data_IF_569266526155
#
_entry.id   IF_569266526155
#
_cell.length_a   1.000
_cell.length_b   1.000
_cell.length_c   1.000
_cell.angle_alpha   90.00
_cell.angle_beta   90.00
_cell.angle_gamma   90.00
#
_symmetry.space_group_name_H-M   'P 1'
#
loop_
_entity.id
_entity.type
_entity.pdbx_description
1 polymer ?
#
# COMPACT_ATOMS: atom_id res chain seq x y z
N UNK A 1 34.28 17.27 -12.94
CA UNK A 1 33.36 17.81 -11.30
C UNK A 1 32.24 17.35 -11.03
N UNK A 2 32.21 16.56 -9.67
CA UNK A 2 30.99 15.82 -9.31
C UNK A 2 30.34 16.98 -8.75
N UNK A 3 28.99 17.33 -9.33
CA UNK A 3 27.74 17.48 -8.65
C UNK A 3 27.29 17.17 -8.00
N UNK A 4 27.80 16.44 -7.00
CA UNK A 4 27.74 15.75 -5.48
C UNK A 4 27.50 16.93 -4.05
N UNK A 5 26.87 17.73 -4.51
CA UNK A 5 26.69 18.45 -3.29
C UNK A 5 26.75 17.63 -2.14
N UNK A 6 27.61 17.27 -1.29
CA UNK A 6 27.21 16.70 -0.05
C UNK A 6 25.75 17.50 0.60
N UNK A 7 24.64 17.28 0.71
CA UNK A 7 23.66 17.98 1.55
C UNK A 7 24.25 18.05 3.09
N UNK A 8 24.10 19.52 3.55
CA UNK A 8 24.70 19.52 4.78
C UNK A 8 23.48 18.82 5.80
N UNK A 9 23.86 17.83 6.69
CA UNK A 9 23.10 17.13 7.48
C UNK A 9 21.89 18.01 8.60
N UNK A 10 20.54 17.71 8.48
CA UNK A 10 19.46 18.63 8.61
C UNK A 10 19.98 18.92 10.10
N UNK A 11 19.70 19.75 10.88
CA UNK A 11 19.34 19.98 12.21
C UNK A 11 18.32 19.31 12.95
N UNK A 12 18.41 18.78 13.95
CA UNK A 12 16.92 17.70 14.36
C UNK A 12 15.98 18.65 14.17
N UNK A 13 15.61 19.89 14.29
CA UNK A 13 14.44 20.65 14.23
C UNK A 13 13.85 21.07 12.71
N UNK A 14 14.95 21.01 11.41
CA UNK A 14 14.67 21.47 10.16
C UNK A 14 14.26 19.53 10.00
N UNK A 15 15.19 18.73 10.80
CA UNK A 15 14.41 17.23 10.35
C UNK A 15 12.92 16.86 10.68
N UNK A 16 12.62 16.93 11.94
CA UNK A 16 11.21 17.17 12.43
C UNK A 16 10.24 17.88 11.46
N UNK A 17 10.67 19.13 11.20
CA UNK A 17 9.72 20.01 10.50
C UNK A 17 9.16 19.42 8.68
N UNK A 18 10.13 18.53 8.47
CA UNK A 18 10.51 17.83 6.47
C UNK A 18 9.79 17.11 6.98
N UNK A 19 9.90 16.33 8.28
CA UNK A 19 9.12 15.06 8.31
C UNK A 19 7.45 15.57 8.74
N UNK A 20 7.72 15.93 9.67
CA UNK A 20 5.75 16.60 9.40
C UNK A 20 5.02 16.71 8.18
N UNK A 21 6.07 17.43 7.06
CA UNK A 21 5.45 17.75 5.44
C UNK A 21 5.13 16.27 5.26
N UNK A 22 6.26 15.91 5.22
CA UNK A 22 6.36 14.26 4.85
C UNK A 22 4.99 13.08 4.90
N UNK A 23 4.84 13.63 6.34
CA UNK A 23 3.78 12.28 6.80
C UNK A 23 2.77 13.04 6.55
N UNK A 24 2.41 14.27 6.58
CA UNK A 24 0.80 15.35 6.05
C UNK A 24 0.21 15.16 4.78
N UNK A 25 1.47 14.75 3.62
CA UNK A 25 1.21 14.76 2.12
C UNK A 25 0.32 13.47 1.54
N UNK A 26 0.78 12.76 2.51
CA UNK A 26 -0.30 11.09 2.46
C UNK A 26 0.22 10.19 3.89
N UNK A 27 -0.70 8.96 4.28
CA UNK A 27 -0.32 8.07 4.84
C UNK A 27 1.10 7.82 4.48
N UNK A 28 2.06 7.08 5.72
CA UNK A 28 3.18 6.70 5.60
C UNK A 28 3.08 5.55 6.62
N UNK A 29 3.58 4.91 5.95
CA UNK A 29 4.21 3.00 7.10
C UNK A 29 5.47 3.57 7.84
N UNK A 30 5.58 2.89 8.70
CA UNK A 30 6.44 3.02 9.48
C UNK A 30 8.44 2.48 8.62
N UNK A 31 8.49 2.10 8.06
CA UNK A 31 9.31 1.70 7.08
C UNK A 31 9.92 2.78 6.06
N UNK A 32 8.70 3.91 5.43
CA UNK A 32 8.66 4.68 4.29
C UNK A 32 9.52 6.25 5.47
N UNK A 33 8.71 5.98 6.91
CA UNK A 33 8.93 7.27 7.65
C UNK A 33 10.76 6.83 8.03
N UNK A 34 10.94 5.48 8.54
CA UNK A 34 12.48 5.40 8.91
C UNK A 34 13.42 5.80 7.50
N UNK A 35 13.23 5.14 6.35
CA UNK A 35 14.19 5.57 5.18
C UNK A 35 14.26 7.08 4.65
N UNK A 36 13.16 7.93 4.91
CA UNK A 36 12.81 9.16 4.74
C UNK A 36 14.16 9.89 6.40
N UNK A 37 13.62 9.44 7.37
CA UNK A 37 14.21 9.66 8.36
C UNK A 37 16.30 9.41 8.06
N UNK A 38 16.74 8.32 7.15
CA UNK A 38 17.53 7.92 7.45
C UNK A 38 18.61 9.37 6.35
N UNK A 39 17.61 9.89 5.35
CA UNK A 39 18.04 11.00 4.14
C UNK A 39 18.73 12.12 4.83
N UNK A 40 18.18 12.13 6.40
CA UNK A 40 18.07 13.50 7.33
C UNK A 40 19.73 13.75 7.38
N UNK A 41 20.45 12.26 7.70
CA UNK A 41 21.79 12.84 7.81
C UNK A 41 22.13 13.10 9.48
N UNK A 42 20.71 12.24 10.32
CA UNK A 42 21.06 12.72 11.69
C UNK A 42 21.78 11.86 12.89
N UNK A 43 22.44 11.92 13.91
CA UNK A 43 22.57 10.75 14.68
C UNK A 43 21.61 9.39 14.78
N UNK A 44 22.44 8.36 15.04
CA UNK A 44 21.11 7.64 15.45
C UNK A 44 20.36 7.45 16.59
N UNK A 45 20.60 8.11 17.47
CA UNK A 45 19.83 9.05 18.60
C UNK A 45 18.75 10.01 18.27
N UNK A 46 19.32 11.07 17.33
CA UNK A 46 18.23 12.24 16.99
C UNK A 46 17.59 11.54 16.01
N UNK A 47 17.99 10.57 15.11
CA UNK A 47 16.70 10.20 14.52
C UNK A 47 15.28 9.09 14.85
N UNK A 48 16.18 8.32 16.09
CA UNK A 48 15.12 7.57 16.90
C UNK A 48 14.19 9.02 17.64
N UNK A 49 14.58 9.42 17.75
CA UNK A 49 13.84 10.56 19.04
C UNK A 49 12.92 11.27 18.25
N UNK A 50 13.44 12.10 16.90
CA UNK A 50 12.73 12.04 15.74
C UNK A 50 11.05 11.22 15.79
N UNK A 51 11.53 10.04 15.15
CA UNK A 51 10.86 8.88 14.66
C UNK A 51 9.51 8.68 16.18
N UNK A 52 9.99 8.30 17.24
CA UNK A 52 9.45 8.74 18.24
C UNK A 52 7.82 9.90 18.64
N UNK A 53 8.70 10.65 18.43
CA UNK A 53 7.88 11.92 18.73
C UNK A 53 6.60 12.02 17.22
N UNK A 54 7.16 11.42 16.37
CA UNK A 54 6.01 11.29 15.35
C UNK A 54 5.13 10.44 15.13
N UNK A 55 5.81 9.45 16.00
CA UNK A 55 4.39 8.17 16.02
C UNK A 55 3.82 8.51 17.00
N UNK A 56 4.10 9.03 18.58
CA UNK A 56 3.72 9.69 19.50
C UNK A 56 2.53 10.63 19.60
N UNK A 57 3.13 11.49 18.38
CA UNK A 57 1.54 12.43 17.89
C UNK A 57 1.11 12.13 16.66
N UNK A 58 0.78 10.39 16.48
CA UNK A 58 -0.04 10.13 15.38
C UNK A 58 0.37 10.56 14.08
N UNK A 59 1.73 11.17 13.48
CA UNK A 59 1.82 12.02 12.44
C UNK A 59 1.76 10.49 11.29
N UNK A 60 2.41 9.20 11.45
CA UNK A 60 2.28 8.37 10.71
C UNK A 60 1.24 7.23 12.15
N UNK A 61 0.64 6.24 11.35
CA UNK A 61 0.19 4.80 12.14
C UNK A 61 -0.09 4.10 11.38
N UNK A 62 0.63 3.18 11.42
CA UNK A 62 0.38 1.57 11.12
C UNK A 62 -0.90 1.33 10.64
N UNK A 63 -1.61 0.79 11.34
CA UNK A 63 -2.65 0.79 11.14
C UNK A 63 -3.57 1.82 10.10
N UNK A 64 -3.50 2.94 10.36
CA UNK A 64 -3.97 3.91 9.20
C UNK A 64 -3.98 3.80 8.39
N UNK A 65 -2.26 3.51 8.01
CA UNK A 65 -1.94 3.22 6.68
C UNK A 65 -2.23 2.01 5.87
N UNK A 66 -1.98 1.29 6.70
CA UNK A 66 -3.18 0.05 6.09
C UNK A 66 -4.52 -0.21 5.80
N UNK A 67 -5.12 0.39 6.43
CA UNK A 67 -6.75 0.56 6.04
C UNK A 67 -6.56 1.67 4.70
N UNK A 68 -6.27 2.48 5.05
CA UNK A 68 -6.40 3.28 3.82
C UNK A 68 -5.61 2.53 2.32
N UNK A 69 -4.72 1.93 2.43
CA UNK A 69 -3.94 1.33 1.59
C UNK A 69 -4.39 0.10 1.16
N UNK A 70 -5.35 -0.49 1.49
CA UNK A 70 -6.41 -1.48 1.50
C UNK A 70 -7.05 -1.27 0.90
N UNK A 71 -8.21 -0.13 0.92
CA UNK A 71 -9.54 0.85 0.71
C UNK A 71 -9.11 1.29 -0.97
N UNK A 72 -8.01 2.58 -0.51
CA UNK A 72 -7.43 2.79 -1.84
C UNK A 72 -7.15 1.72 -3.15
N UNK A 73 -6.44 0.56 -2.77
CA UNK A 73 -6.00 0.01 -3.67
C UNK A 73 -7.23 -1.06 -4.29
N UNK A 74 -8.07 -1.16 -3.67
CA UNK A 74 -9.63 -1.98 -4.10
C UNK A 74 -10.61 -1.32 -4.57
N UNK A 75 -10.50 0.31 -4.23
CA UNK A 75 -11.44 1.16 -4.95
C UNK A 75 -10.88 1.96 -6.08
N UNK A 76 -9.93 2.36 -6.05
CA UNK A 76 -8.99 3.15 -7.12
C UNK A 76 -8.29 2.08 -8.57
N UNK A 77 -7.30 1.04 -7.70
CA UNK A 77 -6.41 0.26 -8.92
C UNK A 77 -7.26 -0.81 -9.01
N UNK A 78 -8.54 -1.33 -8.22
CA UNK A 78 -8.80 -2.58 -8.65
C UNK A 78 -8.09 -4.04 -8.33
N UNK A 79 -7.21 -4.18 -6.83
CA UNK A 79 -6.86 -5.21 -6.25
C UNK A 79 -7.55 -6.15 -5.81
N UNK A 80 -7.28 -7.03 -5.86
CA UNK A 80 -7.88 -8.07 -5.21
C UNK A 80 -7.07 -8.12 -3.63
N UNK A 81 -7.64 -8.97 -2.84
CA UNK A 81 -6.98 -9.39 -0.82
C UNK A 81 -5.42 -9.77 -0.95
N UNK A 82 -5.50 -10.45 -1.99
CA UNK A 82 -3.92 -11.44 -2.30
C UNK A 82 -3.15 -10.54 -2.57
N UNK A 83 -2.89 -10.07 -3.84
CA UNK A 83 -2.17 -8.50 -4.05
C UNK A 83 -1.82 -7.48 -2.79
N UNK A 84 -3.01 -7.14 -2.26
CA UNK A 84 -2.94 -6.03 -1.23
C UNK A 84 -2.22 -6.94 -0.05
N UNK A 85 -2.79 -7.82 0.30
CA UNK A 85 -1.79 -8.56 1.18
C UNK A 85 -0.39 -8.54 0.65
N UNK A 86 -0.05 -9.19 -0.06
CA UNK A 86 1.63 -9.35 -0.23
C UNK A 86 2.58 -7.81 -0.16
N UNK A 87 1.50 -6.63 -1.02
CA UNK A 87 2.28 -5.66 -1.00
C UNK A 87 2.12 -5.06 0.77
N UNK A 88 1.18 -5.06 1.32
CA UNK A 88 1.82 -4.50 2.73
C UNK A 88 2.53 -5.24 3.39
N UNK A 89 2.64 -6.67 3.18
CA UNK A 89 3.78 -7.83 3.73
C UNK A 89 5.24 -6.61 3.53
N UNK A 90 5.34 -6.92 2.38
CA UNK A 90 6.50 -6.21 1.39
C UNK A 90 7.32 -4.77 2.23
N UNK A 91 5.72 -4.38 2.88
CA UNK A 91 5.95 -2.51 3.72
C UNK A 91 5.92 -3.36 4.93
N UNK A 92 6.39 -4.51 5.58
CA UNK A 92 6.39 -4.62 6.79
C UNK A 92 5.20 -4.73 7.65
N UNK A 93 4.19 -4.19 7.21
CA UNK A 93 3.10 -4.47 7.53
C UNK A 93 2.86 -5.61 8.74
N UNK A 94 2.61 -5.38 10.16
CA UNK A 94 1.93 -6.58 10.85
C UNK A 94 1.18 -7.13 10.37
N UNK A 95 0.92 -8.87 10.46
CA UNK A 95 0.07 -9.55 9.97
C UNK A 95 -1.47 -9.01 10.44
N UNK A 96 -1.54 -8.73 12.06
CA UNK A 96 -2.86 -8.70 12.03
C UNK A 96 -3.10 -6.81 11.94
N UNK A 97 -2.79 -6.35 11.43
CA UNK A 97 -3.06 -4.97 10.79
C UNK A 97 -3.75 -4.87 9.23
N UNK A 98 -2.85 -6.02 8.73
CA UNK A 98 -3.37 -6.44 7.34
C UNK A 98 -4.61 -7.37 7.30
N UNK A 99 -4.56 -8.64 8.07
CA UNK A 99 -6.25 -9.22 8.13
C UNK A 99 -6.83 -7.93 8.45
N UNK A 100 -6.79 -6.83 9.68
CA UNK A 100 -7.85 -6.25 9.70
C UNK A 100 -8.13 -5.13 8.53
N UNK A 101 -7.05 -4.68 7.99
CA UNK A 101 -7.05 -4.15 6.83
C UNK A 101 -7.96 -4.56 5.71
N UNK A 102 -7.98 -5.69 5.21
CA UNK A 102 -8.64 -6.61 4.43
C UNK A 102 -9.97 -6.91 4.51
N UNK A 103 -9.99 -7.24 6.04
CA UNK A 103 -11.36 -7.41 6.57
C UNK A 103 -12.35 -5.90 6.58
N UNK A 104 -12.00 -4.70 6.23
CA UNK A 104 -12.23 -3.73 5.94
C UNK A 104 -13.13 -3.53 4.86
N UNK A 105 -12.81 -4.39 3.84
CA UNK A 105 -13.29 -4.14 2.54
C UNK A 105 -14.56 -4.83 2.71
N UNK A 106 -15.46 -4.55 2.25
CA UNK A 106 -17.13 -5.16 2.45
C UNK A 106 -17.32 -6.04 1.32
N UNK A 107 -17.95 -7.24 1.78
CA UNK A 107 -17.56 -8.59 0.76
C UNK A 107 -18.50 -8.30 -0.33
N UNK A 108 -19.45 -7.70 0.12
CA UNK A 108 -20.21 -7.35 -1.23
C UNK A 108 -19.92 -6.70 -2.25
N UNK A 109 -19.24 -5.26 -1.80
CA UNK A 109 -18.68 -4.19 -2.82
C UNK A 109 -17.58 -5.34 -3.29
N UNK A 110 -16.79 -6.22 -2.55
CA UNK A 110 -15.85 -6.96 -3.62
C UNK A 110 -16.39 -7.70 -4.08
N UNK A 111 -17.35 -8.94 -4.13
CA UNK A 111 -17.92 -9.48 -5.14
C UNK A 111 -18.42 -9.21 -6.41
N UNK A 112 -19.19 -7.60 -6.54
CA UNK A 112 -19.64 -6.87 -7.58
C UNK A 112 -18.99 -6.19 -8.41
N UNK A 113 -17.75 -5.95 -7.11
CA UNK A 113 -15.83 -5.83 -8.52
C UNK A 113 -15.69 -6.93 -9.38
N UNK A 114 -15.26 -7.97 -8.35
CA UNK A 114 -15.19 -9.25 -9.21
C UNK A 114 -15.95 -9.49 -10.49
N UNK A 115 -17.48 -9.40 -10.37
CA UNK A 115 -18.38 -9.85 -11.34
C UNK A 115 -18.23 -8.84 -12.15
N UNK A 116 -18.23 -7.34 -12.17
CA UNK A 116 -17.85 -6.23 -13.60
C UNK A 116 -16.25 -6.24 -13.91
N UNK A 117 -15.09 -6.44 -13.30
CA UNK A 117 -14.33 -7.16 -14.17
C UNK A 117 -14.22 -8.50 -14.54
N UNK A 118 -15.27 -9.54 -14.20
CA UNK A 118 -15.08 -10.62 -15.44
C UNK A 118 -16.28 -10.20 -16.22
N UNK A 119 -17.24 -9.80 -15.99
CA UNK A 119 -17.82 -8.92 -17.55
C UNK A 119 -17.20 -7.95 -18.36
N UNK A 120 -16.30 -7.23 -17.77
CA UNK A 120 -15.45 -6.49 -18.94
C UNK A 120 -14.27 -6.91 -19.44
N UNK A 121 -13.83 -8.31 -18.84
CA UNK A 121 -12.75 -9.65 -18.97
C UNK A 121 -13.28 -9.68 -20.88
N UNK A 122 -14.78 -11.12 -20.27
CA UNK A 122 -14.99 -11.58 -20.77
C UNK A 122 -15.61 -10.72 -22.54
N UNK A 123 -16.07 -9.27 -22.05
CA UNK A 123 -15.73 -8.46 -23.61
C UNK A 123 -14.66 -8.33 -24.14
N UNK A 124 -13.71 -8.29 -23.74
CA UNK A 124 -12.45 -7.65 -23.67
C UNK A 124 -11.86 -9.05 -24.90
N UNK A 125 -12.16 -10.49 -24.21
CA UNK A 125 -11.65 -11.64 -25.04
C UNK A 125 -12.33 -12.48 -25.44
N UNK A 126 -14.16 -11.49 -26.11
CA UNK A 126 -15.01 -12.56 -26.54
C UNK A 126 -14.64 -13.31 -27.83
N UNK A 127 -13.60 -12.90 -28.80
CA UNK A 127 -13.34 -13.99 -29.72
C UNK A 127 -11.90 -14.28 -29.69
N UNK A 128 -11.55 -14.43 -28.72
CA UNK A 128 -9.95 -15.32 -28.64
C UNK A 128 -10.52 -17.05 -27.80
N UNK A 129 -9.82 -17.51 -28.26
CA UNK A 129 -10.45 -18.83 -28.29
C UNK A 129 -10.18 -19.66 -26.63
N UNK A 130 -9.04 -18.69 -26.43
CA UNK A 130 -8.93 -19.29 -24.79
C UNK A 130 -10.02 -18.14 -23.53
N UNK A 131 -10.61 -17.65 -24.09
CA UNK A 131 -11.57 -16.35 -23.40
C UNK A 131 -11.24 -16.81 -21.91
N UNK A 132 -11.70 -17.48 -21.15
CA UNK A 132 -12.19 -18.13 -20.14
C UNK A 132 -11.02 -18.02 -19.49
N UNK A 133 -9.63 -18.85 -19.46
CA UNK A 133 -8.51 -18.88 -19.31
C UNK A 133 -7.65 -17.54 -19.26
N UNK A 134 -7.80 -16.43 -20.23
CA UNK A 134 -7.34 -15.25 -20.03
C UNK A 134 -8.06 -14.01 -19.17
N UNK A 135 -9.63 -14.26 -18.94
CA UNK A 135 -10.35 -13.79 -18.12
C UNK A 135 -10.39 -13.84 -16.63
N UNK A 136 -9.75 -15.51 -16.43
CA UNK A 136 -9.13 -15.82 -14.93
C UNK A 136 -7.79 -15.25 -14.73
N UNK A 137 -7.25 -15.36 -15.47
CA UNK A 137 -5.51 -15.25 -15.72
C UNK A 137 -5.62 -13.46 -15.03
N UNK A 138 -6.49 -12.51 -15.80
CA UNK A 138 -6.37 -11.75 -15.13
C UNK A 138 -6.61 -11.16 -13.93
N UNK A 139 -7.82 -11.86 -13.43
CA UNK A 139 -8.27 -11.20 -12.41
C UNK A 139 -7.45 -11.85 -11.04
N UNK A 140 -7.07 -13.05 -11.24
CA UNK A 140 -6.06 -13.62 -10.39
C UNK A 140 -4.41 -12.98 -10.33
N UNK A 141 -4.73 -11.97 -11.65
CA UNK A 141 -3.23 -11.50 -11.66
C UNK A 141 -3.09 -9.98 -10.66
N UNK A 142 -4.66 -9.40 -11.16
CA UNK A 142 -4.65 -8.39 -10.28
C UNK A 142 -5.19 -8.67 -8.44
N UNK A 143 -4.78 -9.88 -8.06
CA UNK A 143 -4.88 -10.68 -6.82
C UNK A 143 -5.74 -11.09 -6.02
N UNK A 144 -7.42 -11.25 -7.30
CA UNK A 144 -8.70 -11.63 -6.69
C UNK A 144 -8.19 -13.13 -6.33
N UNK A 145 -8.87 -14.20 -5.40
CA UNK A 145 -8.56 -15.20 -4.94
C UNK A 145 -9.66 -16.48 -5.95
N UNK A 146 -8.13 -17.09 -6.73
CA UNK A 146 -8.91 -18.10 -7.47
C UNK A 146 -10.15 -18.95 -7.23
N UNK A 147 -11.11 -18.81 -5.95
CA UNK A 147 -11.98 -19.75 -5.78
C UNK A 147 -12.91 -18.34 -6.10
N UNK A 148 -12.66 -17.54 -5.97
CA UNK A 148 -13.87 -16.37 -6.03
C UNK A 148 -13.83 -16.16 -7.43
N UNK A 149 -13.03 -16.35 -8.51
CA UNK A 149 -13.33 -16.36 -9.48
C UNK A 149 -13.73 -17.23 -10.05
N UNK A 150 -13.52 -18.29 -10.06
CA UNK A 150 -13.95 -19.94 -10.53
C UNK A 150 -15.49 -19.77 -10.15
N UNK A 151 -15.97 -19.00 -8.66
CA UNK A 151 -17.15 -19.42 -8.79
C UNK A 151 -17.98 -18.32 -9.70
N UNK A 152 -17.27 -17.17 -9.81
CA UNK A 152 -18.51 -16.13 -10.76
C UNK A 152 -17.77 -15.99 -12.63
N UNK A 153 -16.93 -17.19 -12.61
CA UNK A 153 -16.34 -17.56 -13.89
C UNK A 153 -17.67 -18.36 -14.73
#
# INVERSE_FOLDING_TARGET
>A
MSKFQQQKPATPDEALQKMERFCAYRERCPKEVRSKLAECGLSPADAEQIYQVLQDDKFFNEERFAMAFAGGKFRYNYWGRVRIRQELKMRGIQPTLISQALESIDPDEYEALIQKLLDKKREQFAQDDKAREKTAASLIRAGFEMELVFRFL
#
